data_IF_560031287820
#
_entry.id   IF_560031287820
#
_cell.length_a   1.000
_cell.length_b   1.000
_cell.length_c   1.000
_cell.angle_alpha   90.00
_cell.angle_beta   90.00
_cell.angle_gamma   90.00
#
_symmetry.space_group_name_H-M   'P 1'
#
loop_
_entity.id
_entity.type
_entity.pdbx_description
1 polymer ?
#
# COMPACT_ATOMS: atom_id res chain seq x y z
N UNK A 1 5.01 5.10 11.63
CA UNK A 1 4.50 4.08 11.65
C UNK A 1 3.42 4.79 10.74
N UNK A 2 2.19 3.64 9.92
CA UNK A 2 1.26 4.08 9.51
C UNK A 2 -0.37 3.74 10.24
N UNK A 3 -1.40 4.66 10.49
CA UNK A 3 -2.28 4.16 10.79
C UNK A 3 -3.36 4.27 9.74
N UNK A 4 -4.30 2.78 9.97
CA UNK A 4 -5.58 2.54 9.05
C UNK A 4 -6.79 2.38 10.04
N UNK A 5 -8.26 3.38 9.65
CA UNK A 5 -8.94 3.14 10.42
C UNK A 5 -10.22 2.44 9.44
N UNK A 6 -10.66 1.41 10.54
CA UNK A 6 -11.80 0.46 10.00
C UNK A 6 -12.97 0.31 10.73
N UNK A 7 -14.30 0.89 10.04
CA UNK A 7 -15.49 1.12 10.43
C UNK A 7 -16.19 -0.34 9.88
N UNK A 8 -16.39 -0.67 11.24
CA UNK A 8 -16.76 -2.53 10.58
C UNK A 8 -18.26 -2.52 9.47
N UNK A 9 -19.28 -1.57 10.38
CA UNK A 9 -20.77 -1.70 9.64
C UNK A 9 -21.13 -1.42 8.42
N UNK A 10 -19.94 -0.26 8.01
CA UNK A 10 -20.22 0.04 6.82
C UNK A 10 -18.97 -0.40 5.84
N UNK A 11 -17.92 -1.40 6.28
CA UNK A 11 -16.74 -1.80 5.58
C UNK A 11 -15.96 -1.04 5.46
N UNK A 12 -15.64 0.61 5.94
CA UNK A 12 -14.95 1.55 5.26
C UNK A 12 -13.43 1.52 5.56
N UNK A 13 -12.44 1.79 4.84
CA UNK A 13 -11.28 1.59 5.30
C UNK A 13 -10.42 2.92 4.81
N UNK A 14 -10.33 3.69 5.97
CA UNK A 14 -9.24 5.16 5.54
C UNK A 14 -8.25 4.38 5.87
N UNK A 15 -7.22 4.70 4.58
CA UNK A 15 -5.60 3.61 4.53
C UNK A 15 -4.39 4.84 4.99
N UNK A 16 -5.09 6.32 4.60
CA UNK A 16 -3.95 7.02 4.97
C UNK A 16 -2.91 6.77 3.95
N UNK A 17 -1.77 6.95 4.16
CA UNK A 17 -0.58 6.90 3.11
C UNK A 17 -0.39 5.40 2.94
N UNK A 18 -1.02 4.58 3.55
CA UNK A 18 -0.40 2.93 3.38
C UNK A 18 -1.04 2.14 1.66
N UNK A 19 -1.91 3.01 1.13
CA UNK A 19 -3.20 2.82 0.05
C UNK A 19 -3.43 4.04 -0.48
N UNK A 20 -2.62 4.34 -1.68
CA UNK A 20 -3.26 5.26 -2.71
C UNK A 20 -2.87 5.05 -4.07
N UNK A 21 -3.65 5.82 -5.34
CA UNK A 21 -2.82 5.93 -6.32
C UNK A 21 -1.67 6.82 -6.41
N UNK A 22 -0.40 6.67 -7.03
CA UNK A 22 0.48 7.22 -7.61
C UNK A 22 1.91 6.93 -6.67
N UNK A 23 2.68 7.33 -5.71
CA UNK A 23 3.77 6.89 -5.82
C UNK A 23 4.29 6.40 -4.42
N UNK A 24 3.81 5.07 -3.60
CA UNK A 24 4.22 4.83 -2.09
C UNK A 24 5.84 4.63 -2.07
N UNK A 25 5.93 5.56 -0.88
CA UNK A 25 7.10 6.08 -0.32
C UNK A 25 7.28 4.70 0.73
N UNK A 26 8.26 3.67 0.39
CA UNK A 26 9.13 2.82 1.56
C UNK A 26 10.28 3.25 1.74
N UNK A 27 10.66 4.24 1.09
CA UNK A 27 12.08 4.48 1.33
C UNK A 27 12.68 5.50 2.57
N UNK A 28 12.03 6.14 3.24
CA UNK A 28 11.95 6.55 4.77
C UNK A 28 12.82 6.12 5.08
N UNK A 29 13.77 6.14 6.38
CA UNK A 29 15.09 5.92 7.37
C UNK A 29 13.88 4.76 7.94
N UNK A 30 13.07 5.35 8.52
CA UNK A 30 12.06 4.78 9.86
C UNK A 30 10.73 3.74 9.00
N UNK A 31 11.40 3.91 7.84
CA UNK A 31 10.32 2.78 6.70
C UNK A 31 11.05 1.65 6.70
N UNK A 32 10.51 0.21 7.03
CA UNK A 32 11.13 -0.89 6.37
C UNK A 32 10.25 -1.26 5.23
N UNK A 33 10.43 -1.37 4.49
CA UNK A 33 9.80 -2.05 2.86
C UNK A 33 9.05 -3.35 2.83
N UNK A 34 9.84 -4.31 3.98
CA UNK A 34 8.99 -5.93 4.26
C UNK A 34 7.71 -5.43 5.08
N UNK A 35 8.07 -4.67 6.44
CA UNK A 35 6.81 -4.27 7.14
C UNK A 35 5.87 -3.51 6.50
N UNK A 36 6.18 -2.69 5.52
CA UNK A 36 5.16 -2.17 4.74
C UNK A 36 4.34 -3.04 3.48
N UNK A 37 4.74 -4.08 2.93
CA UNK A 37 4.23 -5.05 2.77
C UNK A 37 3.70 -5.72 3.34
N UNK A 38 3.86 -6.29 4.89
CA UNK A 38 3.27 -6.79 5.84
C UNK A 38 1.74 -6.01 6.31
N UNK A 39 1.82 -4.59 6.27
CA UNK A 39 0.77 -3.89 6.64
C UNK A 39 -0.47 -3.64 5.47
N UNK A 40 0.27 -3.77 3.73
CA UNK A 40 -0.55 -4.17 3.04
C UNK A 40 -1.56 -5.53 3.33
N UNK A 41 -0.95 -6.73 3.53
CA UNK A 41 -1.16 -7.90 3.75
C UNK A 41 -2.03 -7.91 4.75
N UNK A 42 -2.25 -7.55 5.95
CA UNK A 42 -2.75 -7.62 6.78
C UNK A 42 -4.29 -6.13 6.73
N UNK A 43 -4.33 -5.26 5.72
CA UNK A 43 -5.58 -4.47 5.43
C UNK A 43 -6.43 -4.97 4.80
N UNK A 44 -5.61 -6.13 3.71
CA UNK A 44 -6.59 -6.55 2.29
C UNK A 44 -7.22 -7.97 3.28
N UNK A 45 -6.87 -8.35 4.00
CA UNK A 45 -7.70 -9.61 4.99
C UNK A 45 -9.11 -8.81 5.18
N UNK A 46 -9.23 -7.98 5.34
CA UNK A 46 -10.44 -6.89 5.97
C UNK A 46 -11.67 -6.85 4.72
N UNK A 47 -13.07 -7.59 5.01
CA UNK A 47 -13.90 -6.95 4.32
C UNK A 47 -14.11 -5.51 3.78
N UNK A 48 -13.84 -5.10 2.56
CA UNK A 48 -13.87 -3.58 2.37
C UNK A 48 -14.60 -3.45 1.47
N UNK A 49 -15.35 -2.62 1.41
CA UNK A 49 -16.29 -1.83 0.81
C UNK A 49 -16.36 -0.59 0.08
N UNK A 50 -15.19 0.58 1.02
CA UNK A 50 -14.70 1.71 0.71
C UNK A 50 -13.55 1.92 1.04
N UNK A 51 -12.74 2.68 0.21
CA UNK A 51 -11.52 3.10 0.08
C UNK A 51 -11.64 4.76 0.85
N UNK A 52 -10.88 4.82 1.61
CA UNK A 52 -10.35 6.59 1.71
C UNK A 52 -8.72 6.47 2.37
N UNK A 53 -8.07 7.00 0.97
CA UNK A 53 -6.93 7.39 1.31
C UNK A 53 -6.23 8.71 1.07
N UNK A 54 -5.32 9.12 1.75
CA UNK A 54 -4.98 10.74 2.24
C UNK A 54 -4.94 11.13 0.88
N UNK A 55 -4.30 10.82 0.29
CA UNK A 55 -4.10 11.63 -0.91
C UNK A 55 -4.49 11.26 -2.27
N UNK A 56 -4.49 12.62 -3.40
CA UNK A 56 -4.45 12.02 -4.76
C UNK A 56 -6.05 11.60 -5.55
N UNK A 57 -7.18 10.85 -4.76
CA UNK A 57 -8.58 10.30 -5.32
C UNK A 57 -9.33 9.73 -4.17
N UNK A 58 -10.42 10.01 -3.96
CA UNK A 58 -11.87 10.00 -2.95
C UNK A 58 -11.82 8.41 -3.80
N UNK A 59 -11.98 8.28 -5.07
CA UNK A 59 -12.33 6.88 -5.76
C UNK A 59 -11.23 5.96 -5.96
N UNK A 60 -10.44 5.41 -5.33
CA UNK A 60 -9.95 3.47 -5.24
C UNK A 60 -10.71 2.84 -5.54
N UNK A 61 -10.45 1.75 -6.65
CA UNK A 61 -11.14 0.54 -6.50
C UNK A 61 -10.76 -0.09 -5.12
N UNK A 62 -11.75 -0.83 -4.87
CA UNK A 62 -11.39 -1.46 -3.43
C UNK A 62 -10.54 -2.72 -3.31
N UNK A 63 -10.01 -3.15 -4.69
CA UNK A 63 -9.20 -4.29 -4.43
C UNK A 63 -7.92 -3.81 -5.04
N UNK A 64 -7.69 -2.68 -5.18
CA UNK A 64 -6.39 -2.28 -4.92
C UNK A 64 -5.11 -2.11 -3.97
N UNK A 65 -5.73 -2.53 -2.59
CA UNK A 65 -4.37 -3.23 -2.07
C UNK A 65 -3.81 -5.02 -2.68
N UNK A 66 -4.67 -5.07 -3.47
CA UNK A 66 -4.50 -6.70 -4.03
C UNK A 66 -3.23 -6.29 -5.24
N UNK A 67 -3.40 -5.15 -5.74
CA UNK A 67 -2.36 -4.73 -6.81
C UNK A 67 -0.86 -4.04 -6.58
N UNK A 68 -0.98 -3.70 -5.17
CA UNK A 68 -0.06 -3.00 -4.46
C UNK A 68 0.53 -4.43 -3.90
N UNK A 69 -0.02 -5.27 -3.32
CA UNK A 69 0.55 -6.34 -3.06
C UNK A 69 1.20 -6.90 -3.87
N UNK A 70 0.89 -7.17 -4.80
CA UNK A 70 1.30 -7.96 -6.20
C UNK A 70 2.78 -7.40 -6.28
N UNK A 71 2.94 -6.01 -6.44
CA UNK A 71 4.25 -5.09 -6.81
C UNK A 71 5.01 -5.45 -5.55
N UNK A 72 4.87 -5.78 -4.06
CA UNK A 72 5.59 -6.01 -3.10
C UNK A 72 6.25 -6.96 -3.41
N UNK A 73 5.29 -8.09 -3.83
CA UNK A 73 5.79 -9.96 -3.97
C UNK A 73 6.85 -9.48 -4.96
N UNK A 74 6.32 -9.36 -6.51
CA UNK A 74 7.56 -9.25 -7.33
C UNK A 74 8.55 -8.38 -6.84
N UNK A 75 9.01 -7.74 -6.45
CA UNK A 75 10.16 -6.93 -6.16
C UNK A 75 10.63 -8.05 -5.28
N UNK A 76 10.05 -8.48 -3.88
CA UNK A 76 10.78 -9.61 -2.80
C UNK A 76 11.36 -10.83 -3.50
N UNK A 77 10.80 -11.38 -4.37
CA UNK A 77 10.87 -12.22 -5.34
C UNK A 77 12.23 -12.24 -6.60
N UNK A 78 12.02 -10.72 -6.83
CA UNK A 78 13.42 -10.44 -7.76
C UNK A 78 14.58 -10.00 -6.88
N UNK A 79 14.45 -9.84 -5.52
CA UNK A 79 15.51 -9.62 -4.11
C UNK A 79 15.65 -7.91 -4.28
N UNK A 80 15.07 -7.21 -5.19
CA UNK A 80 14.61 -5.56 -4.99
C UNK A 80 14.19 -5.39 -3.93
N UNK A 81 13.01 -5.89 -2.43
CA UNK A 81 12.63 -5.51 -1.61
C UNK A 81 13.60 -4.37 -0.68
N UNK A 82 14.80 -4.00 -0.67
CA UNK A 82 15.60 -4.04 0.10
C UNK A 82 16.09 -2.55 -0.17
N UNK A 83 16.46 -1.50 0.92
CA UNK A 83 16.29 0.26 1.32
C UNK A 83 16.91 0.58 0.40
N UNK A 84 16.50 2.08 -0.50
CA UNK A 84 17.61 2.61 -1.32
C UNK A 84 17.25 1.90 -2.10
N UNK A 85 16.56 1.07 -2.97
CA UNK A 85 16.86 0.48 -4.06
C UNK A 85 16.34 1.20 -6.11
N UNK A 86 15.30 2.05 -5.34
CA UNK A 86 14.81 3.35 -6.43
C UNK A 86 13.77 3.21 -6.12
N UNK A 87 13.28 3.50 -7.57
CA UNK A 87 11.74 3.45 -7.54
C UNK A 87 10.99 2.68 -9.30
N UNK A 88 10.26 1.89 -8.61
CA UNK A 88 9.21 0.90 -9.74
C UNK A 88 8.28 1.64 -10.07
N UNK A 89 8.34 1.23 -11.54
CA UNK A 89 6.84 1.72 -11.74
C UNK A 89 5.88 0.56 -11.97
N UNK A 90 4.42 0.92 -11.68
CA UNK A 90 3.55 -0.18 -11.88
C UNK A 90 2.16 0.27 -12.96
N UNK A 91 1.59 -0.34 -13.44
CA UNK A 91 0.35 0.20 -14.17
C UNK A 91 -0.68 1.54 -13.42
N UNK A 92 -0.56 1.67 -12.49
CA UNK A 92 -0.92 2.50 -11.90
C UNK A 92 -0.56 3.13 -10.17
N UNK A 93 0.07 2.73 -9.90
CA UNK A 93 1.16 3.61 -8.90
C UNK A 93 2.99 3.39 -9.30
N UNK A 94 3.35 4.00 -8.09
CA UNK A 94 4.91 3.52 -7.81
C UNK A 94 4.98 2.81 -6.78
N UNK A 95 6.65 2.64 -6.23
CA UNK A 95 7.15 1.89 -5.50
C UNK A 95 8.33 2.59 -5.22
N UNK A 96 8.17 3.29 -4.52
CA UNK A 96 9.91 3.67 -4.32
C UNK A 96 10.33 3.46 -2.79
N UNK A 97 11.15 2.47 -2.99
CA UNK A 97 12.45 1.45 -2.46
C UNK A 97 13.95 2.52 -1.50
#
# INVERSE_FOLDING_TARGET
MLICLYEEERQYLYTGDLVYMGCLYAFYPTTDPILYMKSIKKVKQLPIRRLFPAHHSLKIPVNFPDEIEKGFEQLMLEGKLVQGNGVFEFEHFKIHI
#
